data_IF_332089454593
#
_entry.id   IF_332089454593
#
_cell.length_a   1.000
_cell.length_b   1.000
_cell.length_c   1.000
_cell.angle_alpha   90.00
_cell.angle_beta   90.00
_cell.angle_gamma   90.00
#
_symmetry.space_group_name_H-M   'P 1'
#
loop_
_entity.id
_entity.type
_entity.pdbx_description
1 polymer ?
#
# COMPACT_ATOMS: atom_id res chain seq x y z
N UNK A 1 -11.21 14.34 70.77
CA UNK A 1 -10.76 15.22 69.31
C UNK A 1 -9.38 14.58 69.04
N UNK A 2 -8.57 14.29 69.93
CA UNK A 2 -6.91 13.81 70.06
C UNK A 2 -6.40 12.64 70.03
N UNK A 3 -7.54 11.53 70.24
CA UNK A 3 -7.20 10.28 70.18
C UNK A 3 -7.82 9.24 68.75
N UNK A 4 -8.91 10.64 67.81
CA UNK A 4 -8.85 10.01 66.53
C UNK A 4 -7.54 10.20 65.95
N UNK A 5 -7.15 11.13 65.96
CA UNK A 5 -5.60 11.45 64.75
C UNK A 5 -4.47 10.59 65.59
N UNK A 6 -4.63 10.16 66.38
CA UNK A 6 -3.22 9.22 67.27
C UNK A 6 -3.92 8.10 66.14
N UNK A 7 -4.92 7.45 66.33
CA UNK A 7 -5.48 6.31 65.36
C UNK A 7 -4.96 6.29 63.88
N UNK A 8 -5.29 7.62 63.27
CA UNK A 8 -5.39 7.92 62.03
C UNK A 8 -3.78 7.73 61.74
N UNK A 9 -2.99 8.70 62.32
CA UNK A 9 -1.48 8.13 62.04
C UNK A 9 -0.53 6.82 62.15
N UNK A 10 -1.32 6.13 63.66
CA UNK A 10 -0.89 4.35 63.45
C UNK A 10 -1.46 3.67 62.28
N UNK A 11 -2.39 4.11 61.94
CA UNK A 11 -3.24 3.03 60.90
C UNK A 11 -2.45 3.60 59.67
N UNK A 12 -1.84 4.59 59.51
CA UNK A 12 -1.22 4.92 58.17
C UNK A 12 0.46 4.79 58.20
N UNK A 13 0.79 4.21 59.45
CA UNK A 13 2.02 3.79 60.11
C UNK A 13 2.19 2.27 59.62
N UNK A 14 1.01 1.75 59.98
CA UNK A 14 0.74 0.24 59.59
C UNK A 14 0.62 0.19 58.35
N UNK A 15 -0.29 0.78 57.76
CA UNK A 15 -0.23 0.41 56.15
C UNK A 15 1.10 0.66 55.28
N UNK A 16 1.69 2.07 55.67
CA UNK A 16 3.34 1.67 55.38
C UNK A 16 3.79 0.99 55.19
N UNK A 17 3.63 0.04 56.54
CA UNK A 17 4.90 -0.95 57.04
C UNK A 17 4.43 -2.09 56.05
N UNK A 18 3.05 -2.34 56.13
CA UNK A 18 2.72 -3.50 55.36
C UNK A 18 2.63 -3.44 54.06
N UNK A 19 2.60 -2.47 53.03
CA UNK A 19 3.17 -1.95 51.61
C UNK A 19 4.83 -2.10 51.80
N UNK A 20 5.66 -2.15 52.09
CA UNK A 20 6.79 -2.21 52.11
C UNK A 20 7.48 -4.15 51.95
N UNK A 21 6.52 -4.78 52.83
CA UNK A 21 6.78 -6.28 52.84
C UNK A 21 6.43 -6.72 51.73
N UNK A 22 4.81 -6.78 51.67
CA UNK A 22 4.44 -6.83 50.44
C UNK A 22 4.65 -6.43 49.00
N UNK A 23 4.91 -5.29 48.53
CA UNK A 23 5.02 -4.99 46.97
C UNK A 23 5.86 -6.02 46.23
N UNK A 24 6.53 -6.74 46.95
CA UNK A 24 7.66 -7.74 45.59
C UNK A 24 6.42 -8.42 44.64
N UNK A 25 5.48 -9.41 45.51
CA UNK A 25 4.20 -9.91 44.90
C UNK A 25 3.40 -9.03 43.76
N UNK A 26 3.12 -7.98 44.48
CA UNK A 26 2.40 -6.20 43.51
C UNK A 26 3.07 -6.28 41.83
N UNK A 27 4.37 -5.90 42.36
CA UNK A 27 5.16 -5.71 41.31
C UNK A 27 5.42 -6.90 39.92
N UNK A 28 5.25 -8.14 40.33
CA UNK A 28 5.22 -8.73 39.37
C UNK A 28 3.62 -8.99 38.79
N UNK A 29 2.84 -8.79 39.64
CA UNK A 29 1.49 -8.48 39.14
C UNK A 29 1.54 -7.62 37.69
N UNK A 30 1.95 -6.45 38.58
CA UNK A 30 1.71 -5.28 37.30
C UNK A 30 2.50 -5.36 36.57
N UNK A 31 3.64 -6.21 36.42
CA UNK A 31 4.47 -6.07 35.36
C UNK A 31 4.14 -7.26 34.23
N UNK A 32 3.40 -7.73 34.63
CA UNK A 32 2.50 -9.09 33.54
C UNK A 32 1.55 -8.34 33.38
N UNK A 33 1.13 -7.57 33.65
CA UNK A 33 -0.28 -6.74 33.57
C UNK A 33 0.35 -5.94 32.22
N UNK A 34 1.12 -5.14 32.51
CA UNK A 34 2.00 -3.81 31.74
C UNK A 34 2.13 -4.56 30.60
N UNK A 35 2.97 -5.49 30.47
CA UNK A 35 3.78 -6.81 29.29
C UNK A 35 2.62 -7.08 28.37
N UNK A 36 1.33 -7.85 28.78
CA UNK A 36 0.54 -8.04 28.34
C UNK A 36 -0.49 -7.25 27.75
N UNK A 37 -0.56 -5.92 28.04
CA UNK A 37 -1.28 -4.81 27.43
C UNK A 37 0.32 -4.26 26.64
N UNK A 38 1.42 -3.80 26.44
CA UNK A 38 2.20 -3.40 25.73
C UNK A 38 2.04 -4.90 24.53
N UNK A 39 2.16 -5.68 24.50
CA UNK A 39 2.09 -6.80 23.52
C UNK A 39 0.71 -6.48 22.80
N UNK A 40 -0.34 -6.78 23.62
CA UNK A 40 -1.24 -6.48 22.71
C UNK A 40 -1.53 -4.68 21.87
N UNK A 41 -1.02 -4.14 22.68
CA UNK A 41 -1.07 -2.69 21.97
C UNK A 41 0.28 -2.33 20.63
N UNK A 42 1.34 -3.07 21.06
CA UNK A 42 2.85 -3.50 20.06
C UNK A 42 2.27 -4.19 18.51
N UNK A 43 0.97 -5.03 18.53
CA UNK A 43 0.73 -5.82 17.48
C UNK A 43 -0.39 -4.72 16.96
N UNK A 44 -1.19 -4.39 17.64
CA UNK A 44 -2.06 -3.16 17.12
C UNK A 44 -1.84 -2.26 16.40
N UNK A 45 -0.49 -1.28 16.89
CA UNK A 45 0.26 -0.74 16.19
C UNK A 45 0.72 -0.95 14.87
N UNK A 46 1.67 -1.75 15.46
CA UNK A 46 1.73 -2.96 13.74
C UNK A 46 0.87 -3.02 12.47
N UNK A 47 -0.63 -2.99 13.28
CA UNK A 47 -1.02 -3.64 12.06
C UNK A 47 -1.68 -2.41 11.31
N UNK A 48 -2.09 -1.14 12.76
CA UNK A 48 -2.19 0.43 11.94
C UNK A 48 -1.13 0.65 11.30
N UNK A 49 -0.21 0.48 11.35
CA UNK A 49 1.31 1.12 10.29
C UNK A 49 1.48 0.41 8.74
N UNK A 50 0.82 -0.74 8.97
CA UNK A 50 0.78 -1.33 7.69
C UNK A 50 -0.34 -0.86 6.83
N UNK A 51 -1.69 -0.99 7.70
CA UNK A 51 -2.54 -0.65 7.03
C UNK A 51 -2.72 0.71 6.52
N UNK A 52 -2.30 1.51 6.99
CA UNK A 52 -1.72 2.73 6.56
C UNK A 52 -0.98 3.01 5.42
N UNK A 53 0.18 2.19 5.66
CA UNK A 53 1.22 2.05 4.45
C UNK A 53 0.82 1.41 2.90
N UNK A 54 -0.03 0.37 3.07
CA UNK A 54 -0.72 -0.40 2.20
C UNK A 54 -1.89 0.99 1.28
N UNK A 55 -2.49 1.71 2.03
CA UNK A 55 -3.47 3.01 2.04
C UNK A 55 -3.04 3.78 1.18
N UNK A 56 -1.90 4.22 1.69
CA UNK A 56 -1.05 5.15 1.49
C UNK A 56 -0.14 5.07 -0.56
N UNK A 57 0.32 3.84 -0.35
CA UNK A 57 0.83 3.19 -1.64
C UNK A 57 -0.02 2.31 -2.67
N UNK A 58 -1.34 2.54 -2.25
CA UNK A 58 -2.59 1.96 -2.86
C UNK A 58 -2.70 2.83 -3.96
N UNK A 59 -3.01 4.07 -3.82
CA UNK A 59 -3.01 4.82 -4.78
C UNK A 59 -2.21 5.07 -6.18
N UNK A 60 -0.82 4.77 -5.26
CA UNK A 60 0.18 4.66 -6.65
C UNK A 60 0.38 3.13 -7.72
N UNK A 61 -0.09 1.97 -6.78
CA UNK A 61 -0.24 1.11 -6.87
C UNK A 61 -1.14 0.94 -8.17
N UNK A 62 -2.07 1.27 -8.11
CA UNK A 62 -3.26 1.12 -8.80
C UNK A 62 -3.53 2.31 -9.39
N UNK A 63 -2.53 3.46 -9.88
CA UNK A 63 -2.55 4.78 -10.53
C UNK A 63 -3.52 5.20 -10.36
N UNK A 64 -4.75 5.30 -9.47
CA UNK A 64 -6.08 6.04 -9.05
C UNK A 64 -6.44 5.28 -7.67
N UNK A 65 -7.94 6.27 -7.16
CA UNK A 65 -8.44 5.74 -5.95
C UNK A 65 -9.38 4.67 -6.32
N UNK A 66 -9.58 4.59 -7.23
CA UNK A 66 -10.44 3.25 -6.98
C UNK A 66 -10.64 2.96 -8.67
N UNK A 67 -10.52 1.64 -8.82
CA UNK A 67 -9.92 0.95 -9.94
C UNK A 67 -11.77 -0.61 -10.11
N UNK A 68 -12.15 0.27 -11.20
CA UNK A 68 -13.28 -0.93 -12.06
C UNK A 68 -12.92 -1.68 -12.99
N UNK A 69 -12.89 -2.68 -13.01
CA UNK A 69 -12.51 -4.13 -14.24
C UNK A 69 -13.15 -4.92 -14.66
N UNK A 70 -13.58 -5.05 -15.65
CA UNK A 70 -14.57 -6.08 -16.25
C UNK A 70 -13.65 -7.27 -17.27
N UNK A 71 -13.81 -8.29 -16.76
CA UNK A 71 -13.30 -9.74 -17.97
C UNK A 71 -13.95 -9.83 -19.23
N UNK A 72 -13.00 -9.79 -20.34
CA UNK A 72 -13.07 -9.96 -21.55
C UNK A 72 -14.32 -9.23 -22.11
N UNK A 73 -14.61 -7.79 -21.41
CA UNK A 73 -15.89 -6.79 -22.25
C UNK A 73 -15.46 -5.55 -22.02
N UNK A 74 -15.88 -4.53 -22.67
CA UNK A 74 -15.58 -3.09 -22.23
C UNK A 74 -16.44 -2.58 -21.61
N UNK A 75 -16.44 -1.69 -20.40
CA UNK A 75 -17.39 -1.18 -19.69
C UNK A 75 -18.61 -0.75 -20.79
N UNK A 76 -20.08 -0.97 -20.32
CA UNK A 76 -20.78 -0.27 -21.24
C UNK A 76 -20.56 1.57 -20.84
N UNK A 77 -21.26 1.96 -22.29
CA UNK A 77 -21.26 3.45 -21.72
C UNK A 77 -22.06 4.22 -21.31
N UNK A 78 -23.35 3.80 -20.22
CA UNK A 78 -23.74 3.95 -19.16
C UNK A 78 -23.32 3.57 -18.01
N UNK A 79 -22.42 2.75 -18.20
CA UNK A 79 -21.43 2.51 -16.41
C UNK A 79 -20.39 3.97 -16.70
N UNK A 80 -19.33 3.65 -18.07
CA UNK A 80 -18.05 4.64 -18.27
C UNK A 80 -19.09 6.44 -17.91
N UNK A 81 -19.77 6.77 -18.64
CA UNK A 81 -20.68 8.12 -18.46
C UNK A 81 -21.03 8.21 -16.21
N UNK A 82 -21.46 7.44 -15.58
CA UNK A 82 -21.77 7.37 -14.67
C UNK A 82 -20.09 6.94 -13.13
N UNK A 83 -19.56 6.77 -14.03
CA UNK A 83 -17.89 6.68 -13.29
C UNK A 83 -17.24 8.32 -13.94
N UNK A 84 -17.07 8.66 -14.58
CA UNK A 84 -16.77 9.58 -15.73
C UNK A 84 -17.38 11.46 -14.85
N UNK A 85 -18.66 11.40 -14.23
CA UNK A 85 -19.67 12.14 -13.45
C UNK A 85 -18.86 11.75 -11.92
N UNK A 86 -17.75 10.90 -11.61
CA UNK A 86 -17.59 10.69 -10.16
C UNK A 86 -16.22 11.38 -10.04
N UNK A 87 -15.39 11.74 -10.88
CA UNK A 87 -14.10 12.34 -11.29
C UNK A 87 -13.58 11.90 -12.12
N UNK A 88 -11.95 12.63 -12.89
CA UNK A 88 -11.16 11.89 -13.46
C UNK A 88 -11.07 11.07 -13.62
N UNK A 89 -11.14 10.06 -14.52
CA UNK A 89 -10.80 8.74 -15.50
C UNK A 89 -10.11 8.75 -16.17
N UNK A 90 -9.18 7.29 -15.94
CA UNK A 90 -8.21 6.94 -17.00
C UNK A 90 -8.52 5.49 -17.51
N UNK A 91 -8.91 5.14 -18.63
CA UNK A 91 -8.97 3.87 -19.31
C UNK A 91 -7.71 3.11 -19.19
N UNK A 92 -7.96 1.88 -18.81
CA UNK A 92 -6.34 0.76 -19.46
C UNK A 92 -7.07 -0.48 -19.73
N UNK A 93 -6.44 -0.78 -21.21
CA UNK A 93 -7.48 -2.46 -21.43
C UNK A 93 -5.42 -3.21 -21.23
N UNK A 94 -5.81 -4.69 -20.39
CA UNK A 94 -4.63 -5.23 -20.30
C UNK A 94 -4.93 -6.71 -20.58
N UNK A 95 -3.92 -7.13 -21.47
CA UNK A 95 -4.14 -8.52 -22.64
C UNK A 95 -2.88 -9.30 -22.61
N UNK A 96 -2.75 -10.59 -22.44
CA UNK A 96 -1.59 -11.21 -22.44
C UNK A 96 -1.57 -11.63 -24.51
N UNK A 97 -0.39 -11.67 -24.60
CA UNK A 97 -0.26 -11.78 -26.07
C UNK A 97 1.31 -12.29 -26.48
N UNK A 98 1.59 -13.05 -27.67
CA UNK A 98 3.31 -13.13 -28.10
C UNK A 98 3.60 -12.33 -28.50
N UNK A 99 4.55 -11.43 -27.94
CA UNK A 99 5.67 -10.33 -28.64
C UNK A 99 6.33 -10.97 -29.22
N UNK A 100 7.07 -10.72 -30.59
CA UNK A 100 8.36 -11.10 -31.78
C UNK A 100 9.00 -10.30 -31.90
N UNK A 101 10.24 -10.71 -32.30
CA UNK A 101 11.10 -9.33 -32.92
C UNK A 101 10.67 -9.54 -34.23
N UNK A 102 11.14 -8.65 -34.95
CA UNK A 102 10.62 -8.10 -36.04
C UNK A 102 10.92 -8.64 -37.04
N UNK A 103 12.36 -9.48 -36.74
CA UNK A 103 12.99 -11.04 -37.69
C UNK A 103 12.50 -11.64 -37.68
N UNK A 104 11.72 -12.15 -36.66
CA UNK A 104 11.49 -13.28 -35.80
C UNK A 104 12.42 -14.42 -35.16
N UNK A 105 13.27 -13.75 -34.71
CA UNK A 105 13.90 -14.73 -34.61
C UNK A 105 13.69 -15.08 -32.92
N UNK A 106 13.31 -14.17 -32.38
CA UNK A 106 12.69 -14.51 -31.20
C UNK A 106 11.22 -14.29 -30.60
N UNK A 107 10.40 -14.84 -29.81
CA UNK A 107 9.14 -14.41 -29.56
C UNK A 107 9.13 -14.52 -27.96
N UNK A 108 8.21 -13.83 -27.42
CA UNK A 108 7.93 -14.13 -25.70
C UNK A 108 6.79 -13.90 -25.19
N UNK A 109 5.65 -14.85 -24.08
CA UNK A 109 4.59 -14.44 -23.93
C UNK A 109 4.72 -13.07 -23.26
N UNK A 110 3.90 -11.76 -23.80
CA UNK A 110 4.17 -10.56 -22.90
C UNK A 110 2.93 -10.39 -21.86
N UNK A 111 2.26 -9.48 -20.98
CA UNK A 111 1.02 -8.97 -20.60
C UNK A 111 1.35 -7.69 -21.12
N UNK A 112 0.55 -6.78 -21.94
CA UNK A 112 0.58 -5.66 -22.77
C UNK A 112 -0.44 -4.46 -22.19
N UNK A 113 -0.47 -3.91 -21.93
CA UNK A 113 -1.08 -2.45 -21.09
C UNK A 113 -1.26 -1.70 -21.89
N UNK A 114 -2.24 -1.78 -22.44
CA UNK A 114 -2.65 -0.04 -23.54
C UNK A 114 -3.64 0.86 -22.46
N UNK A 115 -2.92 2.54 -22.37
CA UNK A 115 -3.30 3.07 -21.57
C UNK A 115 -3.86 4.44 -22.58
N UNK A 116 -4.48 5.34 -22.02
CA UNK A 116 -4.86 6.62 -22.23
C UNK A 116 -4.23 7.41 -21.99
N UNK A 117 -4.65 8.65 -22.49
CA UNK A 117 -3.29 10.03 -22.48
C UNK A 117 -4.05 10.44 -20.70
N UNK A 118 -4.43 9.97 -19.98
CA UNK A 118 -5.13 10.16 -18.93
C UNK A 118 -4.27 9.62 -17.81
N UNK A 119 -3.57 8.54 -18.16
CA UNK A 119 -2.59 7.56 -17.29
C UNK A 119 -1.65 7.80 -17.06
N UNK A 120 -0.86 7.86 -15.84
CA UNK A 120 -1.69 7.49 -14.63
C UNK A 120 -2.44 8.71 -13.51
N UNK A 121 -3.47 8.27 -13.33
CA UNK A 121 -4.08 9.33 -12.42
C UNK A 121 -3.21 10.01 -10.90
N UNK A 122 -2.57 9.04 -10.78
CA UNK A 122 -1.75 9.27 -9.85
C UNK A 122 -0.36 8.15 -9.89
N UNK A 123 0.73 9.62 -9.12
CA UNK A 123 1.91 8.60 -9.29
C UNK A 123 2.57 9.13 -10.41
N UNK A 124 4.04 8.13 -10.77
CA UNK A 124 4.98 8.34 -11.89
C UNK A 124 4.95 7.24 -12.32
N UNK A 125 5.07 7.02 -13.91
CA UNK A 125 6.03 5.92 -14.45
C UNK A 125 7.24 6.24 -14.59
N UNK A 126 8.36 5.15 -13.79
CA UNK A 126 9.34 5.62 -13.94
C UNK A 126 10.29 4.75 -15.26
N UNK A 127 10.92 5.17 -16.18
CA UNK A 127 11.38 4.67 -17.15
C UNK A 127 12.51 4.91 -17.50
N UNK A 128 13.24 4.28 -18.63
CA UNK A 128 15.02 4.90 -18.80
C UNK A 128 15.18 4.40 -20.05
N UNK A 129 15.35 5.52 -20.66
CA UNK A 129 15.52 7.16 -20.13
C UNK A 129 14.58 7.78 -19.36
N UNK A 130 14.20 8.39 -18.84
CA UNK A 130 13.40 9.32 -18.33
C UNK A 130 13.01 10.16 -19.29
N UNK A 131 11.54 9.93 -19.68
CA UNK A 131 10.72 10.86 -20.42
C UNK A 131 9.19 10.83 -19.72
N UNK A 132 8.53 11.77 -20.28
CA UNK A 132 6.95 11.73 -19.98
C UNK A 132 6.13 10.36 -20.56
N UNK A 133 5.15 9.42 -19.92
CA UNK A 133 4.46 8.64 -20.35
C UNK A 133 4.03 8.58 -21.94
N UNK A 134 3.23 10.10 -21.99
CA UNK A 134 2.56 10.16 -23.43
C UNK A 134 3.43 10.38 -24.68
N UNK A 135 5.08 10.70 -24.00
CA UNK A 135 5.92 10.69 -24.85
C UNK A 135 6.86 9.49 -25.52
N UNK A 136 7.13 8.66 -24.91
CA UNK A 136 6.89 7.39 -25.23
C UNK A 136 6.49 6.61 -25.30
N UNK A 137 4.88 6.63 -25.44
CA UNK A 137 3.95 6.04 -26.26
C UNK A 137 3.49 6.40 -27.25
N UNK A 138 4.01 7.85 -27.47
CA UNK A 138 3.99 8.91 -28.81
C UNK A 138 3.71 8.11 -30.21
N UNK A 139 3.23 8.04 -31.42
CA UNK A 139 3.17 7.23 -32.49
C UNK A 139 4.30 8.32 -33.70
N UNK A 140 5.15 7.42 -33.90
CA UNK A 140 6.16 7.93 -34.68
C UNK A 140 6.41 7.16 -36.08
N UNK A 141 5.92 7.78 -37.03
CA UNK A 141 6.13 6.63 -38.39
C UNK A 141 5.04 5.61 -38.42
N UNK A 142 3.68 6.00 -38.29
CA UNK A 142 2.86 4.93 -38.13
C UNK A 142 3.14 3.65 -36.76
N UNK A 143 4.41 3.92 -35.85
CA UNK A 143 4.44 2.95 -35.15
C UNK A 143 4.42 3.75 -34.04
N UNK A 144 3.52 2.82 -32.37
CA UNK A 144 3.22 3.36 -31.26
C UNK A 144 4.55 2.78 -30.59
N UNK A 145 5.01 4.33 -29.61
CA UNK A 145 6.31 4.25 -28.48
C UNK A 145 5.81 2.42 -27.84
N UNK A 146 6.41 1.84 -27.15
CA UNK A 146 6.67 1.26 -25.82
C UNK A 146 7.12 1.12 -25.27
N UNK A 147 6.84 1.23 -23.98
CA UNK A 147 7.70 0.77 -22.47
C UNK A 147 7.65 -0.89 -22.51
N UNK A 148 8.90 -1.11 -22.04
CA UNK A 148 9.38 -2.40 -22.28
C UNK A 148 9.49 -3.29 -20.79
N UNK A 149 9.31 -3.35 -19.58
CA UNK A 149 9.65 -4.23 -18.78
C UNK A 149 11.54 -5.01 -18.75
N UNK A 150 12.08 -4.05 -17.61
CA UNK A 150 13.74 -5.01 -18.62
C UNK A 150 13.99 -6.39 -18.55
N UNK A 151 13.35 -6.99 -17.92
CA UNK A 151 13.58 -8.29 -18.00
C UNK A 151 12.72 -8.98 -19.34
N UNK A 152 11.95 -8.66 -19.48
CA UNK A 152 11.41 -8.68 -20.85
C UNK A 152 12.37 -8.54 -22.44
N UNK A 153 12.77 -7.02 -21.83
CA UNK A 153 13.95 -6.30 -23.16
C UNK A 153 15.25 -7.40 -22.72
N UNK A 154 15.55 -7.97 -21.56
CA UNK A 154 16.94 -8.69 -21.21
C UNK A 154 16.42 -10.24 -22.09
N UNK A 155 15.38 -10.82 -22.00
CA UNK A 155 14.69 -11.98 -22.72
C UNK A 155 14.93 -12.04 -24.07
N UNK A 156 14.02 -10.39 -24.51
CA UNK A 156 14.59 -10.48 -26.15
C UNK A 156 15.42 -9.98 -26.96
N UNK A 157 16.77 -9.73 -25.71
CA UNK A 157 17.86 -9.30 -26.51
C UNK A 157 18.20 -7.80 -27.01
N UNK A 158 17.04 -7.24 -26.50
CA UNK A 158 16.39 -5.80 -26.84
C UNK A 158 17.78 -4.72 -26.07
N UNK A 159 18.76 -3.75 -26.75
CA UNK A 159 19.42 -3.20 -26.22
C UNK A 159 18.38 -1.74 -25.99
N UNK A 160 18.65 -1.40 -25.16
CA UNK A 160 17.83 -0.12 -24.44
C UNK A 160 17.95 1.40 -25.31
#
# INVERSE_FOLDING_TARGET
MRQNRLNLLLALKFALREMRGGLSGFYIFLACIALGVAAIAAVNSVSQAVNAGIAERGREILAADIRFERDNEPLSGAALGYIEALGPTSQSVTMRSMTRLPDGSDQSLAEIKAVDGAYPLYGEVISDPAMPVGEALAETDGRYGVLVAPLLAERLGLAP
#
